data_IF_614934960037
#
_entry.id   IF_614934960037
#
_cell.length_a   1.000
_cell.length_b   1.000
_cell.length_c   1.000
_cell.angle_alpha   90.00
_cell.angle_beta   90.00
_cell.angle_gamma   90.00
#
_symmetry.space_group_name_H-M   'P 1'
#
loop_
_entity.id
_entity.type
_entity.pdbx_description
1 polymer ?
#
# COMPACT_ATOMS: atom_id res chain seq x y z
N UNK A 1 10.46 6.42 -19.69
CA UNK A 1 10.10 5.35 -18.36
C UNK A 1 8.60 5.12 -17.35
N UNK A 2 8.72 4.02 -16.91
CA UNK A 2 7.74 3.75 -16.14
C UNK A 2 7.44 3.98 -14.66
N UNK A 3 6.52 3.72 -13.82
CA UNK A 3 6.69 4.19 -12.29
C UNK A 3 6.70 2.79 -11.51
N UNK A 4 7.73 2.92 -10.31
CA UNK A 4 7.74 2.01 -9.52
C UNK A 4 7.05 3.18 -8.37
N UNK A 5 5.43 2.27 -8.36
CA UNK A 5 5.01 2.71 -6.85
C UNK A 5 3.69 1.13 -6.54
N UNK A 6 3.03 1.47 -5.63
CA UNK A 6 2.35 0.92 -4.89
C UNK A 6 1.16 -0.25 -5.78
N UNK A 7 1.21 0.33 -7.23
CA UNK A 7 0.34 0.17 -8.42
C UNK A 7 1.12 -1.14 -8.76
N UNK A 8 2.29 -0.37 -9.34
CA UNK A 8 3.31 -1.70 -9.75
C UNK A 8 3.77 -3.14 -9.06
N UNK A 9 3.85 -3.00 -7.41
CA UNK A 9 4.32 -4.01 -6.50
C UNK A 9 3.55 -4.15 -5.68
N UNK A 10 3.70 -5.76 -5.06
CA UNK A 10 3.20 -6.27 -4.54
C UNK A 10 4.19 -6.08 -3.00
N UNK A 11 3.32 -5.82 -1.93
CA UNK A 11 4.26 -5.49 -0.16
C UNK A 11 3.27 -6.73 0.64
N UNK A 12 3.64 -7.09 0.81
CA UNK A 12 3.24 -7.63 2.43
C UNK A 12 3.74 -7.54 3.91
N UNK A 13 3.20 -7.56 4.38
CA UNK A 13 3.46 -7.67 5.88
C UNK A 13 4.04 -9.19 6.45
N UNK A 14 5.31 -8.75 6.63
CA UNK A 14 5.80 -10.16 7.21
C UNK A 14 5.40 -10.63 8.91
N UNK A 15 4.78 -9.50 9.66
CA UNK A 15 3.77 -9.56 10.95
C UNK A 15 2.55 -9.82 10.69
N UNK A 16 2.25 -9.63 10.09
CA UNK A 16 -0.02 -9.78 9.66
C UNK A 16 -0.29 -10.13 8.81
N UNK A 17 0.66 -10.33 7.72
CA UNK A 17 0.17 -10.97 6.22
C UNK A 17 -0.72 -9.95 5.72
N UNK A 18 -0.61 -9.02 5.71
CA UNK A 18 -1.57 -7.60 5.56
C UNK A 18 -0.95 -7.36 4.18
N UNK A 19 -1.25 -7.11 3.25
CA UNK A 19 -1.07 -6.76 1.84
C UNK A 19 -0.89 -5.05 1.93
N UNK A 20 -0.01 -4.34 1.31
CA UNK A 20 0.49 -2.59 1.53
C UNK A 20 0.53 -2.37 0.01
N UNK A 21 -0.24 -3.21 -0.93
CA UNK A 21 -0.35 -2.63 -2.05
C UNK A 21 -1.67 -2.54 -2.59
N UNK A 22 -2.08 -2.02 -4.02
CA UNK A 22 -3.00 -1.96 -5.01
C UNK A 22 -4.08 -3.17 -5.23
N UNK A 23 -3.90 -4.47 -4.42
CA UNK A 23 -4.33 -5.58 -4.14
C UNK A 23 -4.82 -5.42 -3.71
N UNK A 24 -5.51 -4.67 -2.35
CA UNK A 24 -6.39 -4.08 -0.99
C UNK A 24 -7.72 -4.04 -2.38
N UNK A 25 -7.32 -2.41 -3.13
CA UNK A 25 -8.23 -2.69 -4.04
C UNK A 25 -9.09 -3.93 -4.95
N UNK A 26 -7.95 -3.99 -5.55
CA UNK A 26 -8.45 -6.12 -6.46
C UNK A 26 -9.40 -6.47 -5.39
N UNK A 27 -8.82 -6.63 -4.28
CA UNK A 27 -10.13 -7.82 -3.25
C UNK A 27 -11.14 -7.04 -3.06
N UNK A 28 -11.32 -6.01 -3.66
CA UNK A 28 -12.83 -5.42 -3.27
C UNK A 28 -12.71 -4.52 -1.72
N UNK A 29 -11.52 -4.29 -1.31
CA UNK A 29 -11.14 -2.52 -0.61
C UNK A 29 -12.13 -1.82 -0.94
N UNK A 30 -12.33 -1.09 0.28
CA UNK A 30 -13.30 0.72 -0.08
C UNK A 30 -11.84 1.46 0.00
N UNK A 31 -12.28 2.45 -1.24
CA UNK A 31 -11.49 3.69 -1.70
C UNK A 31 -10.72 4.08 -0.30
N UNK A 32 -11.36 4.64 0.68
CA UNK A 32 -10.76 4.62 2.28
C UNK A 32 -10.03 4.07 2.81
N UNK A 33 -10.16 2.73 2.60
CA UNK A 33 -8.93 1.55 3.05
C UNK A 33 -7.47 1.87 2.00
N UNK A 34 -7.89 1.90 1.08
CA UNK A 34 -6.23 2.33 0.05
C UNK A 34 -6.25 3.20 0.06
N UNK A 35 -6.67 4.23 0.22
CA UNK A 35 -6.28 5.58 0.53
C UNK A 35 -4.78 5.61 1.92
N UNK A 36 -5.87 4.81 2.87
CA UNK A 36 -5.00 4.27 4.34
C UNK A 36 -3.92 3.63 3.91
N UNK A 37 -3.95 2.89 2.91
CA UNK A 37 -2.81 1.71 3.11
C UNK A 37 -1.72 2.65 2.35
N UNK A 38 -2.10 3.39 1.45
CA UNK A 38 -1.40 3.94 0.34
C UNK A 38 -0.61 4.75 1.79
N UNK A 39 -1.16 5.69 2.76
CA UNK A 39 -0.17 6.77 3.62
C UNK A 39 0.47 5.98 4.56
N UNK A 40 -0.23 4.91 5.56
CA UNK A 40 0.30 4.10 6.17
C UNK A 40 2.42 3.52 5.47
N UNK A 41 1.91 2.74 4.22
CA UNK A 41 2.99 2.43 3.23
C UNK A 41 4.37 3.69 3.04
N UNK A 42 3.44 4.81 3.16
CA UNK A 42 4.30 6.04 2.76
C UNK A 42 5.14 6.54 3.79
N UNK A 43 4.56 6.35 4.91
CA UNK A 43 4.92 6.65 6.19
C UNK A 43 5.90 5.30 6.75
N UNK A 44 5.58 4.22 6.58
CA UNK A 44 6.68 2.72 6.45
C UNK A 44 7.94 2.97 6.03
N UNK A 45 7.99 3.53 4.59
CA UNK A 45 9.16 3.74 3.91
C UNK A 45 9.82 4.71 4.21
N UNK A 46 9.34 6.30 4.25
CA UNK A 46 10.20 7.33 4.44
C UNK A 46 9.71 7.88 6.59
N UNK A 47 9.33 7.16 6.94
CA UNK A 47 9.32 7.74 8.10
C UNK A 47 8.56 8.99 8.87
N UNK A 48 7.53 9.81 7.58
CA UNK A 48 7.05 10.84 7.84
C UNK A 48 5.59 10.73 7.86
N UNK A 49 4.82 11.93 7.63
CA UNK A 49 3.41 11.65 7.39
C UNK A 49 3.56 11.92 5.84
N UNK A 50 2.66 11.99 4.67
CA UNK A 50 2.35 12.64 3.31
C UNK A 50 1.15 13.61 3.66
#
# INVERSE_FOLDING_TARGET
GDELNLDSMRLWSLKTGRSFDKDVYRKGGTLEEVARVYRETYKIITGEEP
#
